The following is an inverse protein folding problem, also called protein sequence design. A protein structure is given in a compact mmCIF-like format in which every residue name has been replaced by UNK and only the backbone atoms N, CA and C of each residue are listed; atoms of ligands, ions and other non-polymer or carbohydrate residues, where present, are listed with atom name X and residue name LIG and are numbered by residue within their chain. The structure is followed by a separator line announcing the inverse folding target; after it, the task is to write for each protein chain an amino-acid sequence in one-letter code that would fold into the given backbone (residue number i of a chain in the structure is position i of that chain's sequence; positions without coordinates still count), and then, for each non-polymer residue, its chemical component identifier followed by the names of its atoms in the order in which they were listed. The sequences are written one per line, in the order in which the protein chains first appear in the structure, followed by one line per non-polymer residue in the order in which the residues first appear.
data_IF_145789238730
#
_entry.id   IF_145789238730
#
_cell.length_a   1.000
_cell.length_b   1.000
_cell.length_c   1.000
_cell.angle_alpha   90.00
_cell.angle_beta   90.00
_cell.angle_gamma   90.00
#
_symmetry.space_group_name_H-M   'P 1'
#
loop_
_entity.id
_entity.type
_entity.pdbx_description
1 polymer ?
#
# COMPACT_ATOMS: atom_id res chain seq x y z
N UNK A 1 25.75 18.34 1.48
CA UNK A 1 26.37 17.19 1.24
C UNK A 1 25.72 16.09 1.23
N UNK A 2 25.64 14.91 0.13
CA UNK A 2 24.93 14.17 0.14
C UNK A 2 25.82 12.70 0.69
N UNK A 3 25.01 11.73 0.85
CA UNK A 3 25.83 10.21 1.39
C UNK A 3 26.60 9.84 0.42
N UNK A 4 27.93 9.41 0.28
CA UNK A 4 28.88 8.66 -0.44
C UNK A 4 28.47 7.72 -0.69
N UNK A 5 28.64 7.02 -2.16
CA UNK A 5 28.40 5.98 -3.11
C UNK A 5 28.26 4.81 -2.47
N UNK A 6 29.73 4.71 -2.07
CA UNK A 6 29.87 3.65 -0.77
C UNK A 6 29.06 3.13 0.24
N UNK A 7 28.25 4.42 0.64
CA UNK A 7 27.54 4.19 2.06
C UNK A 7 25.92 4.17 1.51
N UNK A 8 25.50 4.26 0.44
CA UNK A 8 24.11 3.72 -0.40
C UNK A 8 24.10 2.59 -0.08
N UNK A 9 24.73 1.56 -0.19
CA UNK A 9 24.48 0.15 -0.09
C UNK A 9 23.76 -0.12 1.20
N UNK A 10 24.64 0.04 2.39
CA UNK A 10 24.53 -0.30 3.85
C UNK A 10 22.99 0.49 3.86
N UNK A 11 22.76 1.78 3.80
CA UNK A 11 21.83 2.85 3.51
C UNK A 11 20.54 2.07 3.04
N UNK A 12 20.36 1.48 2.16
CA UNK A 12 19.49 0.70 1.34
C UNK A 12 18.95 -0.17 2.15
N UNK A 13 19.60 -1.16 2.82
CA UNK A 13 19.83 -2.30 3.41
C UNK A 13 18.83 -2.22 4.46
N UNK A 14 19.08 -0.72 5.33
CA UNK A 14 18.84 -0.92 6.95
C UNK A 14 17.50 -0.26 6.77
N UNK A 15 17.24 0.41 5.64
CA UNK A 15 15.65 0.74 5.08
C UNK A 15 14.66 -0.17 4.53
N UNK A 16 15.39 -1.68 4.13
CA UNK A 16 14.76 -2.53 3.85
C UNK A 16 14.18 -3.23 5.01
N UNK A 17 15.16 -3.28 6.08
CA UNK A 17 15.01 -3.95 7.10
C UNK A 17 13.71 -3.34 7.96
N UNK A 18 13.42 -2.02 7.56
CA UNK A 18 11.91 -1.00 8.46
C UNK A 18 10.78 -1.53 7.39
N UNK A 19 10.72 -1.33 6.18
CA UNK A 19 9.52 -1.49 5.42
C UNK A 19 9.39 -3.27 4.85
N UNK A 20 10.13 -3.97 5.41
CA UNK A 20 10.06 -5.45 5.45
C UNK A 20 9.67 -6.01 7.01
N UNK A 21 10.00 -5.25 7.86
CA UNK A 21 9.76 -6.16 9.08
C UNK A 21 8.53 -6.89 9.37
N UNK A 22 8.31 -7.43 10.04
CA UNK A 22 7.25 -8.40 10.54
C UNK A 22 6.36 -7.83 10.96
N UNK A 23 6.24 -6.89 11.95
CA UNK A 23 4.73 -5.98 12.13
C UNK A 23 5.40 -4.38 12.09
N UNK A 24 4.82 -3.62 12.79
CA UNK A 24 4.80 -2.26 13.06
C UNK A 24 5.76 -1.81 13.95
N UNK A 25 5.92 -2.59 15.28
CA UNK A 25 6.57 -2.71 16.26
C UNK A 25 8.30 -3.52 16.04
N UNK A 26 8.66 -4.34 15.25
CA UNK A 26 9.86 -4.46 15.04
C UNK A 26 10.40 -3.04 13.77
N UNK A 27 9.37 -2.86 12.77
CA UNK A 27 9.41 -1.46 11.80
C UNK A 27 9.95 -0.26 13.41
N UNK A 28 9.68 -0.19 14.11
CA UNK A 28 10.21 0.92 14.86
C UNK A 28 11.39 0.76 15.35
N UNK A 29 11.87 -0.50 15.84
CA UNK A 29 12.94 -0.96 16.81
C UNK A 29 14.13 -0.64 15.10
N UNK A 30 13.76 -1.50 14.19
CA UNK A 30 14.74 -0.81 12.67
C UNK A 30 14.61 0.67 12.59
N UNK A 31 14.00 1.34 12.76
CA UNK A 31 14.04 2.91 12.67
C UNK A 31 15.34 3.48 13.57
N UNK A 32 15.12 2.67 15.14
CA UNK A 32 15.89 3.34 16.26
C UNK A 32 17.51 2.89 15.72
N UNK A 33 17.42 1.87 15.36
CA UNK A 33 18.79 1.18 14.88
C UNK A 33 19.39 1.60 13.68
N UNK A 34 18.96 2.91 12.40
CA UNK A 34 18.79 3.27 11.54
C UNK A 34 19.02 4.81 11.95
N UNK A 35 18.35 5.01 12.89
CA UNK A 35 18.49 6.44 13.27
C UNK A 35 20.27 6.49 14.31
N UNK A 36 20.12 5.48 15.10
CA UNK A 36 21.50 5.47 16.01
C UNK A 36 22.68 5.02 14.63
N UNK A 37 23.26 4.41 13.53
CA UNK A 37 23.38 4.09 12.86
C UNK A 37 24.13 5.21 12.08
N UNK A 38 22.88 5.87 11.24
CA UNK A 38 23.14 7.03 10.73
C UNK A 38 23.05 9.01 10.50
N UNK A 39 22.06 9.00 11.88
CA UNK A 39 22.00 10.12 12.56
C UNK A 39 22.98 11.52 12.67
N UNK A 40 23.70 10.94 13.03
CA UNK A 40 25.33 12.20 13.05
C UNK A 40 25.70 12.02 11.90
N UNK A 41 25.81 11.44 10.88
CA UNK A 41 26.49 12.11 9.17
C UNK A 41 25.58 12.39 8.69
N UNK A 42 24.18 12.18 9.02
CA UNK A 42 23.11 11.93 7.83
C UNK A 42 22.08 12.88 8.23
N UNK A 43 21.40 13.71 9.37
CA UNK A 43 21.06 13.79 10.07
C UNK A 43 19.56 14.20 9.17
N UNK A 44 19.78 15.36 8.16
CA UNK A 44 18.58 15.10 7.18
C UNK A 44 17.52 14.22 6.81
N UNK A 45 18.67 13.15 6.07
CA UNK A 45 18.23 12.08 5.62
C UNK A 45 17.76 11.08 6.30
N UNK A 46 18.10 10.92 7.66
CA UNK A 46 16.95 10.03 8.80
C UNK A 46 15.83 11.23 9.42
N UNK A 47 15.81 12.37 9.54
CA UNK A 47 14.64 12.66 9.88
C UNK A 47 13.41 12.73 8.65
N UNK A 48 13.89 12.73 7.54
CA UNK A 48 12.45 12.03 6.52
C UNK A 48 12.07 10.83 6.60
N UNK A 49 12.70 9.94 7.62
CA UNK A 49 12.23 8.76 8.33
C UNK A 49 11.48 8.67 9.14
N UNK A 50 12.18 9.33 10.27
CA UNK A 50 11.52 9.35 11.61
C UNK A 50 10.54 10.36 11.76
N UNK A 51 10.46 11.57 10.91
CA UNK A 51 9.44 12.83 10.64
C UNK A 51 7.96 12.31 10.67
N UNK A 52 7.75 11.42 9.77
CA UNK A 52 6.73 10.93 9.15
C UNK A 52 6.74 9.62 9.41
N UNK A 53 6.90 9.03 10.36
CA UNK A 53 7.09 7.47 10.41
C UNK A 53 5.86 6.73 10.90
N UNK A 54 4.94 7.65 11.37
CA UNK A 54 3.36 6.62 11.64
C UNK A 54 2.92 6.73 10.54
N UNK A 55 2.98 7.61 8.99
CA UNK A 55 2.02 7.50 7.77
C UNK A 55 3.13 6.95 7.14
N UNK A 56 4.27 6.63 7.76
CA UNK A 56 5.12 5.57 6.63
C UNK A 56 4.65 4.23 6.75
N UNK A 57 4.31 3.91 7.92
CA UNK A 57 3.94 2.46 8.42
C UNK A 57 2.37 2.37 8.99
N UNK A 58 1.67 3.23 8.19
CA UNK A 58 0.41 2.71 8.61
C UNK A 58 0.01 1.73 7.77
N UNK A 59 0.65 0.87 6.40
CA UNK A 59 -0.12 0.27 6.24
C UNK A 59 0.32 -1.14 6.97
N UNK A 60 0.88 -1.06 8.00
CA UNK A 60 0.79 -2.57 8.73
C UNK A 60 -0.63 -2.60 9.20
N UNK A 61 -1.52 -1.66 9.74
CA UNK A 61 -2.42 -1.30 10.00
C UNK A 61 -4.07 -1.97 8.57
N UNK A 62 -3.06 -2.82 7.10
CA UNK A 62 -4.15 -3.38 6.29
C UNK A 62 -4.01 -4.59 6.02
N UNK A 63 -4.55 -5.81 5.45
CA UNK A 63 -3.95 -6.90 5.73
C UNK A 63 -3.00 -7.55 5.55
N UNK A 64 -2.18 -7.61 6.05
CA UNK A 64 -0.96 -8.61 5.48
C UNK A 64 -0.74 -8.94 3.99
N UNK A 65 -1.49 -9.76 3.34
CA UNK A 65 -1.72 -10.13 1.92
C UNK A 65 -1.61 -8.70 0.75
N UNK A 66 -1.68 -7.51 1.39
CA UNK A 66 -1.94 -6.46 1.04
C UNK A 66 -0.58 -5.63 0.86
N UNK A 67 0.19 -6.01 2.17
CA UNK A 67 1.65 -5.20 2.26
C UNK A 67 2.31 -5.30 1.38
N UNK A 68 2.67 -6.20 0.16
CA UNK A 68 3.76 -6.26 -0.87
C UNK A 68 2.79 -5.01 -1.96
N UNK A 69 2.41 -4.49 -1.78
CA UNK A 69 1.36 -3.57 -2.82
C UNK A 69 1.57 -2.50 -2.48
N UNK A 70 1.22 -2.22 -0.97
CA UNK A 70 1.11 -0.73 -0.32
C UNK A 70 2.68 -0.21 0.18
N UNK A 71 3.38 -1.10 0.16
CA UNK A 71 4.85 -0.60 0.11
C UNK A 71 5.84 -0.23 -1.15
N UNK A 72 5.23 -0.24 -2.07
CA UNK A 72 5.63 -0.04 -3.23
C UNK A 72 5.01 0.84 -3.91
N UNK A 73 5.34 1.83 -5.03
CA UNK A 73 5.31 3.13 -5.32
C UNK A 73 4.79 2.71 -7.22
N UNK A 74 5.41 1.60 -7.44
CA UNK A 74 4.83 0.31 -8.77
C UNK A 74 3.87 0.55 -9.22
N UNK A 75 2.30 0.13 -8.65
CA UNK A 75 1.37 0.35 -9.19
C UNK A 75 1.00 2.04 -9.59
N UNK A 76 1.60 2.99 -9.12
CA UNK A 76 1.39 4.19 -9.35
C UNK A 76 2.43 4.47 -10.50
N UNK A 77 3.63 4.22 -10.50
CA UNK A 77 4.94 4.77 -11.13
C UNK A 77 4.35 3.76 -12.74
N UNK A 78 4.17 2.72 -12.63
CA UNK A 78 4.14 1.66 -13.87
C UNK A 78 2.83 2.19 -14.89
N UNK A 79 1.53 2.89 -13.95
CA UNK A 79 0.48 3.14 -14.92
C UNK A 79 0.48 4.65 -15.81
N UNK A 80 1.70 5.62 -15.20
CA UNK A 80 2.30 7.07 -15.72
C UNK A 80 3.19 6.28 -16.16
N UNK A 81 4.15 5.48 -16.38
CA UNK A 81 5.15 5.26 -17.35
C UNK A 81 5.07 5.27 -18.83
N UNK A 82 3.77 4.90 -19.12
CA UNK A 82 3.16 5.03 -20.91
C UNK A 82 2.98 6.28 -20.81
N UNK A 83 2.45 7.18 -20.12
CA UNK A 83 1.60 8.58 -20.15
C UNK A 83 3.31 9.05 -20.60
N UNK A 84 4.40 9.52 -19.79
CA UNK A 84 5.10 9.93 -19.96
C UNK A 84 6.27 9.46 -21.07
N UNK A 85 5.91 8.41 -21.23
CA UNK A 85 6.77 7.68 -22.25
C UNK A 85 6.65 8.35 -24.32
N UNK A 86 5.01 8.76 -23.87
CA UNK A 86 4.23 9.15 -25.18
C UNK A 86 4.39 10.47 -25.26
N UNK A 87 4.27 11.52 -24.23
CA UNK A 87 4.07 13.04 -24.36
C UNK A 87 5.72 13.30 -24.48
N UNK A 88 7.15 12.36 -24.54
CA UNK A 88 8.57 12.43 -24.78
C UNK A 88 8.47 12.16 -26.31
N UNK A 89 7.54 11.66 -26.69
CA UNK A 89 8.09 11.13 -28.25
C UNK A 89 7.04 11.71 -29.21
N UNK A 90 6.02 12.66 -28.56
CA UNK A 90 5.31 13.36 -29.40
C UNK A 90 5.55 14.39 -29.39
N UNK A 91 6.76 14.94 -27.95
CA UNK A 91 6.84 16.22 -28.23
C UNK A 91 5.82 17.31 -27.32
N UNK A 92 4.85 16.57 -26.64
CA UNK A 92 3.91 17.19 -26.22
C UNK A 92 2.56 16.81 -27.00
N UNK A 93 1.17 17.49 -26.26
CA UNK A 93 0.48 16.82 -26.55
C UNK A 93 -0.01 17.93 -27.74
N UNK A 94 0.31 19.02 -28.06
CA UNK A 94 -0.02 19.72 -28.80
C UNK A 94 -1.38 20.85 -28.44
N UNK A 95 -1.97 20.51 -27.67
CA UNK A 95 -3.43 21.06 -26.23
C UNK A 95 -3.25 20.65 -25.48
N UNK A 96 -4.08 21.28 -24.17
CA UNK A 96 -4.52 20.18 -22.93
C UNK A 96 -5.49 19.29 -23.17
N UNK A 97 -6.20 19.29 -23.94
CA UNK A 97 -7.47 18.67 -24.21
C UNK A 97 -6.69 17.23 -24.91
N UNK A 98 -6.06 17.50 -26.25
CA UNK A 98 -5.45 16.69 -26.66
C UNK A 98 -4.62 15.70 -25.36
N UNK A 99 -3.86 16.49 -24.56
CA UNK A 99 -2.94 15.68 -23.07
C UNK A 99 -3.98 14.96 -22.38
N UNK A 100 -5.08 15.37 -22.43
CA UNK A 100 -6.46 14.69 -21.33
C UNK A 100 -6.44 13.34 -22.20
N UNK A 101 -7.07 13.47 -23.09
CA UNK A 101 -7.77 12.41 -23.87
C UNK A 101 -6.28 11.20 -24.26
N UNK A 102 -5.29 11.99 -24.77
CA UNK A 102 -4.13 10.79 -24.62
C UNK A 102 -3.65 9.85 -23.61
N UNK A 103 -3.72 10.60 -22.26
CA UNK A 103 -3.45 9.97 -21.01
C UNK A 103 -4.81 9.27 -20.85
N UNK A 104 -5.63 9.54 -20.52
CA UNK A 104 -6.97 8.72 -20.33
C UNK A 104 -7.10 7.46 -21.71
N UNK A 105 -6.84 7.61 -22.69
CA UNK A 105 -6.81 6.04 -23.90
C UNK A 105 -5.74 5.71 -23.23
N UNK A 106 -4.56 5.74 -22.86
CA UNK A 106 -3.19 5.21 -22.52
C UNK A 106 -3.64 4.59 -20.97
N UNK A 107 -4.17 5.36 -19.96
CA UNK A 107 -4.61 4.42 -18.86
C UNK A 107 -5.38 3.63 -18.87
N UNK A 108 -6.57 3.73 -19.54
CA UNK A 108 -7.58 2.98 -20.00
C UNK A 108 -7.16 1.46 -20.61
N UNK A 109 -6.07 1.92 -21.64
CA UNK A 109 -5.50 0.55 -22.18
C UNK A 109 -4.84 -0.30 -21.10
N UNK A 110 -4.15 0.69 -20.25
CA UNK A 110 -2.91 -0.15 -19.50
C UNK A 110 -4.54 -0.50 -18.32
N UNK A 111 -5.20 -0.30 -17.87
CA UNK A 111 -6.20 -0.98 -16.84
C UNK A 111 -6.64 -2.56 -16.89
N UNK A 112 -6.40 -2.67 -18.26
CA UNK A 112 -6.70 -4.31 -19.23
C UNK A 112 -5.93 -5.02 -18.23
N UNK A 113 -4.67 -5.16 -18.30
CA UNK A 113 -3.50 -5.85 -17.78
C UNK A 113 -3.44 -5.56 -16.63
N UNK A 114 -4.00 -5.15 -15.42
CA UNK A 114 -3.88 -4.71 -13.92
C UNK A 114 -3.84 -5.84 -13.74
N UNK A 115 -3.03 -6.27 -12.44
CA UNK A 115 -2.92 -7.28 -11.79
C UNK A 115 -4.07 -7.03 -10.47
N UNK A 116 -5.26 -7.76 -9.72
CA UNK A 116 -5.77 -7.38 -8.69
C UNK A 116 -4.63 -7.58 -7.54
N UNK A 117 -4.86 -6.88 -6.55
CA UNK A 117 -4.51 -7.29 -5.07
C UNK A 117 -4.32 -8.82 -4.55
N UNK A 118 -3.47 -9.17 -3.77
CA UNK A 118 -3.55 -10.47 -3.22
C UNK A 118 -5.02 -10.12 -2.13
N UNK A 119 -5.41 -11.80 -2.07
CA UNK A 119 -6.92 -11.59 -1.32
C UNK A 119 -7.86 -10.09 -1.77
N UNK A 120 -8.25 -10.14 -2.94
CA UNK A 120 -9.22 -9.39 -3.27
C UNK A 120 -10.19 -9.07 -2.49
N UNK A 121 -10.63 -10.32 -1.99
CA UNK A 121 -12.33 -10.03 -0.77
C UNK A 121 -11.95 -9.10 0.23
N UNK A 122 -10.69 -9.30 0.61
CA UNK A 122 -10.48 -8.58 1.83
C UNK A 122 -10.95 -6.54 1.60
N UNK A 123 -10.63 -6.36 0.14
CA UNK A 123 -10.82 -5.20 -0.01
C UNK A 123 -12.15 -4.28 0.52
N UNK A 124 -12.98 -5.61 0.21
CA UNK A 124 -14.35 -5.19 1.11
C UNK A 124 -14.57 -4.71 2.37
N UNK A 125 -13.79 -5.45 3.36
CA UNK A 125 -13.68 -5.49 4.33
C UNK A 125 -12.84 -3.77 4.82
N UNK A 126 -11.22 -3.46 4.11
CA UNK A 126 -10.82 -2.33 4.48
C UNK A 126 -11.72 -1.30 4.13
N UNK A 127 -12.75 -1.33 2.86
CA UNK A 127 -13.96 -0.11 2.72
C UNK A 127 -15.06 0.46 3.44
N UNK A 128 -15.09 -1.17 4.40
CA UNK A 128 -16.33 -0.99 5.47
C UNK A 128 -15.26 -0.81 6.95
N UNK A 129 -13.94 0.13 6.82
CA UNK A 129 -13.45 0.17 7.73
C UNK A 129 -12.97 -0.73 8.97
N UNK A 130 -12.79 -1.98 8.22
CA UNK A 130 -12.45 -2.85 9.22
C UNK A 130 -11.65 -3.05 9.78
N UNK A 131 -11.12 -3.20 11.21
CA UNK A 131 -9.91 -2.75 11.66
C UNK A 131 -8.67 -4.23 11.49
N UNK A 132 -7.14 -3.81 11.27
CA UNK A 132 -6.53 -4.76 11.23
C UNK A 132 -5.14 -4.15 12.11
N UNK A 133 -4.79 -5.66 13.14
CA UNK A 133 -3.58 -4.94 13.95
C UNK A 133 -2.56 -6.38 13.76
N UNK A 134 -1.37 -5.68 12.90
CA UNK A 134 -0.74 -6.54 12.37
C UNK A 134 -0.82 -7.14 11.54
N UNK A 135 -1.98 -6.57 10.79
CA UNK A 135 -2.25 -7.49 9.36
C UNK A 135 -3.17 -8.37 9.39
N UNK A 136 -3.70 -8.59 10.58
CA UNK A 136 -4.88 -9.59 10.69
C UNK A 136 -6.24 -8.23 11.06
N UNK A 137 -7.54 -9.17 10.58
CA UNK A 137 -8.35 -8.83 11.23
C UNK A 137 -8.67 -9.11 12.90
N UNK A 138 -8.87 -8.11 12.85
CA UNK A 138 -9.81 -7.91 14.60
C UNK A 138 -11.31 -8.07 14.61
N UNK A 139 -11.79 -8.82 14.61
CA UNK A 139 -13.44 -8.83 15.11
C UNK A 139 -13.25 -8.23 15.87
N UNK A 140 -14.24 -7.63 15.88
CA UNK A 140 -14.95 -6.42 17.00
C UNK A 140 -15.72 -7.05 18.11
N UNK A 141 -14.72 -7.44 19.21
CA UNK A 141 -15.54 -8.10 20.59
C UNK A 141 -16.36 -6.82 20.99
N UNK A 142 -17.69 -6.76 20.95
CA UNK A 142 -18.79 -6.28 21.34
C UNK A 142 -18.72 -6.55 23.07
N UNK A 143 -17.94 -5.78 23.44
CA UNK A 143 -18.16 -5.45 24.77
C UNK A 143 -19.60 -5.57 25.44
N UNK A 144 -20.30 -5.93 25.82
CA UNK A 144 -22.02 -6.34 26.03
C UNK A 144 -22.23 -5.06 26.60
N UNK A 145 -22.82 -4.29 25.92
CA UNK A 145 -24.15 -3.83 26.09
C UNK A 145 -25.21 -4.42 25.92
N UNK A 146 -26.14 -4.52 26.47
CA UNK A 146 -27.42 -5.73 26.33
C UNK A 146 -28.79 -4.29 25.60
N UNK A 147 -28.76 -4.21 23.89
CA UNK A 147 -29.49 -3.38 23.76
C UNK A 147 -29.99 -3.40 22.38
N UNK A 148 -30.14 -5.00 22.06
CA UNK A 148 -30.88 -4.56 20.29
C UNK A 148 -29.64 -5.47 19.42
N UNK A 149 -29.78 -6.40 18.73
CA UNK A 149 -28.66 -7.08 17.61
C UNK A 149 -29.35 -6.71 16.77
N UNK A 150 -28.58 -6.00 15.76
CA UNK A 150 -28.86 -5.10 14.21
C UNK A 150 -27.98 -6.92 13.51
N UNK A 151 -29.43 -7.60 13.30
CA UNK A 151 -29.02 -9.02 12.31
C UNK A 151 -28.54 -8.62 10.90
N UNK A 152 -27.56 -7.88 10.23
CA UNK A 152 -27.14 -7.29 9.75
C UNK A 152 -25.51 -8.22 9.04
N UNK A 153 -25.08 -8.23 10.16
CA UNK A 153 -22.98 -8.36 10.61
C UNK A 153 -24.01 -10.04 9.96
N UNK A 154 -24.26 -11.14 10.57
CA UNK A 154 -24.23 -12.28 10.13
C UNK A 154 -24.94 -12.38 8.56
N UNK A 155 -25.60 -11.80 8.14
CA UNK A 155 -26.02 -12.03 6.46
C UNK A 155 -24.97 -11.16 5.96
N UNK A 156 -23.85 -10.82 5.97
CA UNK A 156 -22.51 -10.65 5.09
C UNK A 156 -21.43 -11.57 5.70
N UNK A 157 -21.73 -12.01 6.38
CA UNK A 157 -20.67 -13.34 6.28
C UNK A 157 -21.27 -14.54 5.98
N UNK A 158 -22.59 -14.75 5.85
CA UNK A 158 -23.34 -15.91 5.07
C UNK A 158 -23.46 -15.65 3.50
N UNK A 159 -23.45 -13.94 3.10
CA UNK A 159 -23.14 -13.61 1.85
C UNK A 159 -22.14 -13.80 0.66
N UNK A 160 -20.91 -13.41 1.76
CA UNK A 160 -19.69 -13.47 1.61
C UNK A 160 -18.89 -14.72 0.76
N UNK A 161 -19.31 -15.53 1.72
CA UNK A 161 -19.25 -17.07 1.55
C UNK A 161 -19.95 -17.66 0.39
N UNK A 162 -20.83 -17.11 0.37
CA UNK A 162 -21.93 -17.71 -0.76
C UNK A 162 -21.36 -17.04 -2.39
N UNK A 163 -21.31 -15.62 -1.83
CA UNK A 163 -20.38 -15.46 -3.10
C UNK A 163 -19.10 -15.83 -4.03
N UNK A 164 -17.98 -16.56 -2.79
CA UNK A 164 -17.04 -16.88 -2.66
C UNK A 164 -17.31 -18.78 -3.82
N UNK A 165 -17.86 -19.29 -3.48
CA UNK A 165 -18.47 -20.54 -3.96
C UNK A 165 -19.17 -20.54 -5.41
N UNK A 166 -20.00 -19.51 -5.79
CA UNK A 166 -20.46 -19.32 -6.84
C UNK A 166 -19.60 -19.15 -8.35
N UNK A 167 -18.57 -18.46 -7.74
CA UNK A 167 -17.82 -17.46 -9.19
C UNK A 167 -16.49 -18.84 -10.03
N UNK A 168 -16.66 -20.07 -9.10
CA UNK A 168 -15.49 -21.22 -9.38
C UNK A 168 -16.52 -22.50 -10.41
N UNK A 169 -17.93 -22.08 -10.42
CA UNK A 169 -18.21 -23.02 -11.70
C UNK A 169 -18.68 -22.51 -13.47
N UNK A 170 -17.54 -21.14 -13.80
CA UNK A 170 -17.70 -20.72 -15.15
C UNK A 170 -16.47 -20.13 -15.27
N UNK A 171 -15.22 -20.62 -15.66
CA UNK A 171 -14.04 -20.27 -16.51
C UNK A 171 -13.44 -21.45 -16.37
#
# INVERSE_FOLDING_TARGET
MGPPKSAHLGGKKSLAEIWNAEDKDHAFAAVKDFQATYGVKYPKAVAKVVDDLEELLAFYEFPAEHWVHLRTTNPIESTFATVRHQTKVTKGPGSRAAGFAMAFKLIESAQKRWRAVNAPHLVALVRAGATFIGGKLVERLVIGHRGSVDSRLKDLDSQVLTIARGRDARA
#
